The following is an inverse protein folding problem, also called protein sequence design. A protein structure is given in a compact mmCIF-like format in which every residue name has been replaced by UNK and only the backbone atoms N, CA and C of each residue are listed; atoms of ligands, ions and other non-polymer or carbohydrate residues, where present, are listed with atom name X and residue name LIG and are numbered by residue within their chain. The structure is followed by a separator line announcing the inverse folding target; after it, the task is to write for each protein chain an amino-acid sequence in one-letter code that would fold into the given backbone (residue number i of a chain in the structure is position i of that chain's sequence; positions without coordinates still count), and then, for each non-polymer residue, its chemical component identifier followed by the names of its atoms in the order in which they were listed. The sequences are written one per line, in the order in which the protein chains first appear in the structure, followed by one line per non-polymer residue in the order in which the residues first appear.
data_IF_391783907777
#
_entry.id   IF_391783907777
#
_cell.length_a   1.000
_cell.length_b   1.000
_cell.length_c   1.000
_cell.angle_alpha   90.00
_cell.angle_beta   90.00
_cell.angle_gamma   90.00
#
_symmetry.space_group_name_H-M   'P 1'
#
loop_
_entity.id
_entity.type
_entity.pdbx_description
1 polymer ?
#
# COMPACT_ATOMS: atom_id res chain seq x y z
N UNK A 1 15.67 -15.52 -16.71
CA UNK A 1 14.89 -16.60 -17.20
C UNK A 1 14.93 -17.75 -16.05
N UNK A 2 13.70 -17.74 -15.05
CA UNK A 2 13.33 -18.55 -14.25
C UNK A 2 12.99 -19.84 -14.73
N UNK A 3 13.63 -21.11 -14.24
CA UNK A 3 13.27 -22.44 -15.03
C UNK A 3 12.33 -22.90 -13.58
N UNK A 4 11.00 -23.31 -14.08
CA UNK A 4 10.44 -24.04 -13.21
C UNK A 4 10.92 -25.28 -13.05
N UNK A 5 10.85 -25.47 -11.44
CA UNK A 5 11.22 -26.48 -10.97
C UNK A 5 9.94 -26.88 -10.06
N UNK A 6 8.82 -27.74 -10.89
CA UNK A 6 7.64 -28.43 -10.20
C UNK A 6 8.46 -29.82 -9.26
N UNK A 7 6.82 -30.10 -8.73
CA UNK A 7 7.01 -31.40 -8.15
C UNK A 7 8.26 -31.92 -6.52
N UNK A 8 7.63 -31.63 -5.54
CA UNK A 8 7.13 -32.76 -4.95
C UNK A 8 6.75 -32.92 -3.33
N UNK A 9 5.62 -33.49 -3.28
CA UNK A 9 5.32 -34.53 -1.74
C UNK A 9 4.12 -33.80 -0.95
N UNK A 10 2.86 -33.78 -1.14
CA UNK A 10 1.94 -34.44 -0.28
C UNK A 10 1.18 -34.23 1.09
N UNK A 11 0.24 -33.99 1.57
CA UNK A 11 -0.32 -34.56 2.66
C UNK A 11 -0.57 -33.48 4.07
N UNK A 12 -1.17 -33.49 4.78
CA UNK A 12 -2.85 -33.62 4.79
C UNK A 12 -3.03 -33.46 6.77
N UNK A 13 -4.29 -32.79 6.94
CA UNK A 13 -4.87 -32.55 8.15
C UNK A 13 -5.64 -31.28 8.55
N UNK A 14 -6.84 -31.36 8.66
CA UNK A 14 -7.44 -30.80 9.55
C UNK A 14 -7.63 -29.18 10.58
N UNK A 15 -8.64 -28.92 11.02
CA UNK A 15 -9.58 -27.82 11.07
C UNK A 15 -8.77 -27.75 12.52
N UNK A 16 -9.39 -26.31 12.92
CA UNK A 16 -10.38 -25.57 13.76
C UNK A 16 -11.00 -24.68 13.54
N UNK A 17 -12.67 -24.22 13.76
CA UNK A 17 -13.05 -22.72 13.96
C UNK A 17 -12.82 -22.98 15.50
N UNK A 18 -12.43 -21.16 15.91
CA UNK A 18 -13.15 -20.93 17.12
C UNK A 18 -13.70 -19.35 16.92
N UNK A 19 -15.06 -19.22 16.83
CA UNK A 19 -15.38 -18.06 17.33
C UNK A 19 -14.85 -17.49 18.45
N UNK A 20 -14.99 -16.03 18.83
CA UNK A 20 -15.28 -15.92 20.10
C UNK A 20 -16.37 -14.70 20.03
N UNK A 21 -17.03 -14.45 20.60
CA UNK A 21 -18.80 -13.76 21.04
C UNK A 21 -18.30 -12.32 22.19
N UNK A 22 -19.00 -11.32 21.13
CA UNK A 22 -19.25 -10.32 22.02
C UNK A 22 -19.49 -9.98 23.52
N UNK A 23 -18.92 -9.02 24.82
CA UNK A 23 -19.93 -8.67 25.42
C UNK A 23 -19.50 -7.09 25.23
N UNK A 24 -20.55 -6.99 25.80
CA UNK A 24 -20.62 -4.51 26.36
C UNK A 24 -20.90 -4.58 27.63
N UNK A 25 -20.75 -3.33 27.80
CA UNK A 25 -21.27 -2.79 29.21
C UNK A 25 -19.89 -1.75 29.71
N UNK A 26 -20.37 0.02 29.88
CA UNK A 26 -21.25 0.44 30.55
C UNK A 26 -21.14 2.02 30.39
N UNK A 27 -22.41 1.95 30.72
CA UNK A 27 -22.50 3.73 30.76
C UNK A 27 -22.09 4.47 31.77
N UNK A 28 -21.87 5.87 31.89
CA UNK A 28 -22.18 6.99 32.48
C UNK A 28 -20.85 7.32 33.92
N UNK A 29 -20.26 8.85 33.61
CA UNK A 29 -20.42 10.12 34.95
C UNK A 29 -20.48 10.99 34.06
N UNK A 30 -21.57 12.02 34.24
CA UNK A 30 -21.25 13.51 33.94
C UNK A 30 -20.83 14.03 35.30
N UNK A 31 -20.34 14.64 35.00
CA UNK A 31 -20.43 15.45 36.45
C UNK A 31 -19.48 17.23 36.04
N UNK A 32 -21.15 17.93 36.05
CA UNK A 32 -21.32 18.94 36.32
C UNK A 32 -20.16 20.32 36.21
N UNK A 33 -20.32 20.59 34.85
CA UNK A 33 -20.37 22.63 35.25
C UNK A 33 -19.37 23.41 36.40
N UNK A 34 -18.21 23.88 35.19
CA UNK A 34 -17.74 25.52 36.06
C UNK A 34 -17.50 26.13 34.54
N UNK A 35 -18.77 26.98 34.34
CA UNK A 35 -18.05 27.88 33.21
C UNK A 35 -18.04 28.95 34.42
N UNK A 36 -16.73 29.77 33.61
CA UNK A 36 -15.85 30.99 34.58
C UNK A 36 -15.66 31.24 33.59
N UNK A 37 -16.43 33.07 33.42
CA UNK A 37 -16.05 33.98 32.11
C UNK A 37 -15.35 34.67 32.69
N UNK A 38 -14.05 34.61 31.50
CA UNK A 38 -12.92 35.83 32.03
C UNK A 38 -13.01 36.86 30.42
N UNK A 39 -12.93 38.20 30.88
CA UNK A 39 -12.64 38.64 29.67
C UNK A 39 -11.48 38.55 28.71
N UNK A 40 -12.11 39.36 27.31
CA UNK A 40 -11.00 39.64 26.76
C UNK A 40 -9.95 40.10 26.58
N UNK A 41 -9.11 40.11 26.69
CA UNK A 41 -7.72 41.52 26.41
C UNK A 41 -7.56 40.85 24.83
N UNK A 42 -7.48 42.34 24.01
CA UNK A 42 -7.42 42.21 22.59
C UNK A 42 -5.82 41.99 22.64
N UNK A 43 -5.79 40.59 21.96
CA UNK A 43 -4.55 40.25 22.13
C UNK A 43 -4.50 40.10 20.17
N UNK A 44 -3.65 41.19 19.89
CA UNK A 44 -2.43 41.02 18.82
C UNK A 44 -2.71 39.55 17.80
N UNK A 45 -3.13 39.72 16.83
CA UNK A 45 -2.51 38.83 15.62
C UNK A 45 -1.14 38.41 14.90
N UNK A 46 -0.38 38.38 15.75
CA UNK A 46 0.70 37.54 15.99
C UNK A 46 0.37 35.88 16.33
N UNK A 47 -0.18 35.26 15.50
CA UNK A 47 -0.30 33.71 15.29
C UNK A 47 0.74 33.44 14.88
N UNK A 48 2.03 32.88 15.81
CA UNK A 48 2.79 31.90 15.82
C UNK A 48 2.79 30.78 16.00
N UNK A 49 2.26 30.10 14.38
CA UNK A 49 2.22 29.22 13.99
C UNK A 49 3.08 27.62 14.32
N UNK A 50 3.37 28.17 15.28
CA UNK A 50 4.36 27.24 16.31
C UNK A 50 3.55 26.20 16.05
N UNK A 51 3.41 25.07 15.14
CA UNK A 51 2.85 24.08 14.79
C UNK A 51 3.26 23.12 15.81
N UNK A 52 2.29 22.78 17.23
CA UNK A 52 2.70 21.78 18.18
C UNK A 52 2.99 20.17 16.97
N UNK A 53 4.33 20.17 17.29
CA UNK A 53 5.29 18.55 16.53
C UNK A 53 3.94 17.65 16.51
N UNK A 54 4.22 16.87 15.70
CA UNK A 54 3.24 15.59 15.85
C UNK A 54 4.15 14.75 15.99
N UNK A 55 3.56 14.28 17.48
CA UNK A 55 3.59 13.05 18.05
C UNK A 55 2.88 11.64 18.38
N UNK A 56 3.45 10.88 18.51
CA UNK A 56 2.54 9.35 18.89
C UNK A 56 1.34 9.70 19.77
N UNK A 57 1.94 10.61 20.66
CA UNK A 57 0.42 10.90 21.59
C UNK A 57 -0.82 12.51 20.48
N UNK A 58 -0.46 13.05 19.93
CA UNK A 58 -1.70 13.51 19.56
C UNK A 58 -1.83 13.81 17.96
N UNK A 59 -1.68 12.00 17.85
CA UNK A 59 -2.05 11.67 16.44
C UNK A 59 -3.91 11.30 16.82
N UNK A 60 -4.46 10.95 15.91
CA UNK A 60 -5.81 10.52 15.66
C UNK A 60 -5.75 9.29 16.24
N UNK A 61 -6.44 8.69 17.73
CA UNK A 61 -6.52 7.70 18.33
C UNK A 61 -6.73 6.38 17.80
N UNK A 62 -8.01 6.73 16.36
CA UNK A 62 -7.80 5.75 15.38
C UNK A 62 -7.02 5.46 14.26
N UNK A 63 -5.84 5.87 14.09
CA UNK A 63 -4.72 5.76 13.38
C UNK A 63 -4.04 5.06 14.14
N UNK A 64 -3.71 4.62 15.36
CA UNK A 64 -3.23 3.85 16.45
C UNK A 64 -3.90 3.08 16.37
N UNK A 65 -4.95 2.81 16.01
CA UNK A 65 -5.78 1.16 16.40
C UNK A 65 -6.11 0.43 14.81
N UNK A 66 -5.52 1.60 13.76
CA UNK A 66 -5.50 1.13 12.28
C UNK A 66 -4.91 -0.16 12.27
N UNK A 67 -5.18 -1.59 12.09
CA UNK A 67 -4.30 -2.39 11.02
C UNK A 67 -4.62 -2.98 9.95
N UNK A 68 -3.46 -2.73 9.05
CA UNK A 68 -3.61 -3.50 7.83
C UNK A 68 -2.59 -4.51 7.54
N UNK A 69 -3.28 -5.61 7.67
CA UNK A 69 -2.21 -7.00 7.92
C UNK A 69 -1.21 -6.98 6.33
N UNK A 70 -2.08 -6.82 5.74
CA UNK A 70 -1.40 -7.25 3.78
C UNK A 70 0.18 -6.74 4.00
N UNK A 71 -0.11 -5.48 4.47
CA UNK A 71 1.37 -4.30 4.32
C UNK A 71 1.56 -4.33 6.09
N UNK A 72 1.70 -5.42 6.98
CA UNK A 72 1.75 -5.37 7.89
C UNK A 72 3.42 -5.88 8.71
N UNK A 73 3.23 -5.92 9.92
CA UNK A 73 4.53 -6.56 10.58
C UNK A 73 5.38 -7.71 9.79
N UNK A 74 5.02 -8.52 9.17
CA UNK A 74 5.49 -9.96 8.71
C UNK A 74 6.56 -9.11 7.56
N UNK A 75 5.82 -8.25 6.64
CA UNK A 75 6.27 -7.41 5.49
C UNK A 75 7.46 -6.85 5.94
N UNK A 76 7.34 -6.18 7.32
CA UNK A 76 8.43 -5.64 7.32
C UNK A 76 9.83 -6.40 7.93
N UNK A 77 9.36 -7.08 8.63
CA UNK A 77 10.56 -8.66 8.67
C UNK A 77 11.06 -8.84 7.22
N UNK A 78 10.19 -9.46 6.28
CA UNK A 78 10.36 -9.33 5.13
C UNK A 78 11.54 -8.62 4.20
N UNK A 79 11.62 -7.33 4.32
CA UNK A 79 12.02 -6.71 3.42
C UNK A 79 13.50 -6.42 4.58
N UNK A 80 13.59 -6.60 6.09
CA UNK A 80 14.75 -6.33 6.77
C UNK A 80 15.39 -7.88 6.06
N UNK A 81 15.10 -9.28 6.41
CA UNK A 81 15.78 -10.22 5.97
C UNK A 81 16.34 -10.24 4.17
N UNK A 82 15.09 -9.25 3.43
CA UNK A 82 16.09 -8.94 1.95
C UNK A 82 17.15 -8.17 2.00
N UNK A 83 17.03 -7.30 2.74
CA UNK A 83 18.28 -6.37 3.25
C UNK A 83 19.44 -7.19 3.75
N UNK A 84 19.18 -8.01 4.46
CA UNK A 84 20.32 -8.90 5.22
C UNK A 84 20.69 -9.88 4.16
N UNK A 85 19.65 -10.49 3.58
CA UNK A 85 20.55 -11.45 2.29
C UNK A 85 21.45 -10.69 1.39
N UNK A 86 21.13 -9.42 1.42
CA UNK A 86 22.47 -8.68 0.16
C UNK A 86 23.16 -7.89 0.72
N UNK A 87 23.44 -7.72 2.01
CA UNK A 87 24.95 -7.62 2.76
C UNK A 87 25.61 -8.59 3.13
N UNK A 88 24.36 -9.63 3.97
CA UNK A 88 25.09 -10.77 4.09
C UNK A 88 25.42 -12.52 3.40
N UNK A 89 25.33 -12.40 1.87
CA UNK A 89 24.96 -13.72 1.34
C UNK A 89 25.32 -14.90 1.94
N UNK A 90 24.40 -15.80 1.85
CA UNK A 90 24.66 -16.88 2.57
C UNK A 90 24.17 -17.19 4.02
N UNK A 91 23.70 -16.20 4.43
CA UNK A 91 23.12 -16.28 5.94
C UNK A 91 22.19 -16.67 6.40
N UNK A 92 21.23 -16.77 5.30
CA UNK A 92 20.02 -17.88 5.43
C UNK A 92 19.71 -18.90 4.70
N UNK A 93 18.64 -19.93 4.76
CA UNK A 93 18.77 -21.15 4.31
C UNK A 93 18.37 -20.84 2.78
N UNK A 94 17.66 -19.80 2.74
CA UNK A 94 17.20 -19.57 1.27
C UNK A 94 17.96 -17.95 0.22
N UNK A 95 17.85 -18.03 -0.70
CA UNK A 95 18.79 -17.01 -1.31
C UNK A 95 17.83 -15.44 -1.69
N UNK A 96 16.60 -15.70 -2.18
CA UNK A 96 15.65 -14.70 -2.07
C UNK A 96 14.16 -14.51 -1.34
N UNK A 97 13.71 -13.31 -0.93
CA UNK A 97 11.71 -13.58 -0.28
C UNK A 97 11.27 -13.27 -1.42
N UNK A 98 10.32 -14.64 -1.44
CA UNK A 98 8.86 -14.68 -2.22
C UNK A 98 7.94 -13.72 -1.49
N UNK A 99 7.28 -12.70 -2.02
CA UNK A 99 6.55 -11.83 -1.76
C UNK A 99 4.77 -12.53 -2.24
N UNK A 100 4.23 -13.18 -1.57
CA UNK A 100 3.06 -14.37 -1.69
C UNK A 100 1.95 -13.87 -0.67
N UNK A 101 1.98 -12.12 -0.25
CA UNK A 101 1.08 -12.25 1.28
C UNK A 101 -0.08 -10.55 0.12
N UNK A 102 0.76 -10.60 -1.15
CA UNK A 102 -0.73 -9.35 -2.10
C UNK A 102 -0.64 -10.12 -3.23
N UNK A 103 -1.95 -9.68 -3.73
CA UNK A 103 -2.17 -9.93 -5.19
C UNK A 103 -1.56 -9.06 -6.52
N UNK A 104 -0.56 -8.96 -6.26
CA UNK A 104 0.76 -8.25 -6.92
C UNK A 104 1.00 -9.38 -8.64
N UNK A 105 0.11 -9.56 -9.35
CA UNK A 105 0.70 -10.46 -10.55
C UNK A 105 1.83 -9.91 -11.02
N UNK A 106 2.32 -8.85 -11.47
CA UNK A 106 2.99 -8.52 -11.89
C UNK A 106 4.80 -8.24 -11.91
N UNK A 107 4.40 -8.01 -10.31
CA UNK A 107 5.82 -8.14 -9.52
C UNK A 107 6.35 -10.05 -9.50
N UNK A 108 5.02 -11.13 -9.79
CA UNK A 108 5.29 -12.32 -10.19
C UNK A 108 5.67 -12.79 -11.60
N UNK A 109 5.94 -11.81 -12.08
CA UNK A 109 6.26 -11.98 -13.94
C UNK A 109 5.34 -12.16 -14.67
N UNK A 110 3.72 -11.37 -14.24
CA UNK A 110 2.84 -11.55 -15.08
C UNK A 110 3.18 -10.25 -16.22
N UNK A 111 3.34 -10.78 -17.79
CA UNK A 111 3.61 -9.76 -18.41
C UNK A 111 2.15 -8.90 -18.52
N UNK A 112 2.52 -7.26 -18.83
CA UNK A 112 1.36 -6.39 -18.98
C UNK A 112 1.14 -6.68 -20.15
N UNK A 113 -0.49 -6.27 -20.26
CA UNK A 113 -1.18 -6.48 -21.47
C UNK A 113 -0.48 -5.28 -22.56
N UNK A 114 0.33 -5.61 -23.92
CA UNK A 114 0.05 -4.64 -24.69
C UNK A 114 -0.51 -3.80 -24.74
N UNK A 115 -1.80 -4.03 -25.27
CA UNK A 115 -2.63 -2.88 -25.91
C UNK A 115 -2.84 -1.81 -25.22
N UNK A 116 -3.75 -2.03 -23.75
CA UNK A 116 -3.28 -0.79 -22.48
C UNK A 116 -2.36 -0.21 -22.55
N UNK A 117 -0.90 -0.60 -22.89
CA UNK A 117 0.05 -0.13 -22.55
C UNK A 117 0.37 0.57 -23.76
N UNK A 118 0.08 0.65 -24.79
CA UNK A 118 -0.04 1.37 -25.93
C UNK A 118 -0.96 2.29 -26.04
N UNK A 119 -1.95 2.41 -25.66
CA UNK A 119 -3.16 3.36 -25.42
C UNK A 119 -2.49 4.39 -24.43
N UNK A 120 -2.34 3.71 -23.24
CA UNK A 120 -1.92 4.64 -22.39
C UNK A 120 -0.65 5.86 -22.82
N UNK A 121 0.68 4.80 -23.40
CA UNK A 121 1.71 5.93 -23.37
C UNK A 121 1.28 6.99 -25.15
N UNK A 122 0.01 6.28 -26.04
CA UNK A 122 0.13 7.45 -26.94
C UNK A 122 -1.08 8.40 -25.87
N UNK A 123 -1.70 8.59 -25.12
CA UNK A 123 -2.33 8.87 -24.23
C UNK A 123 -1.70 10.30 -23.38
N UNK A 124 -0.55 9.53 -23.20
CA UNK A 124 0.27 10.69 -21.81
C UNK A 124 1.64 10.98 -22.86
N UNK A 125 1.49 10.86 -24.35
CA UNK A 125 2.43 11.34 -25.27
C UNK A 125 1.69 11.39 -26.62
N UNK A 126 0.63 12.87 -26.67
CA UNK A 126 -0.27 12.56 -27.90
C UNK A 126 0.46 13.34 -29.63
N UNK A 127 1.81 13.72 -29.08
CA UNK A 127 2.52 14.14 -30.05
C UNK A 127 3.06 13.12 -30.97
N UNK A 128 3.18 11.33 -30.29
CA UNK A 128 3.63 10.90 -31.29
C UNK A 128 2.70 10.24 -32.12
N UNK A 129 1.36 10.54 -32.01
CA UNK A 129 0.36 9.84 -32.98
C UNK A 129 0.83 11.20 -34.73
N UNK A 130 1.18 11.88 -34.73
CA UNK A 130 1.69 12.47 -35.84
C UNK A 130 3.36 12.12 -36.35
N UNK A 131 3.25 11.64 -35.51
CA UNK A 131 4.97 11.12 -36.32
C UNK A 131 4.68 10.05 -37.23
N UNK A 132 5.48 9.45 -38.26
CA UNK A 132 5.59 8.95 -39.27
C UNK A 132 6.07 7.33 -38.98
N UNK A 133 6.82 7.61 -37.97
CA UNK A 133 7.31 6.47 -37.48
C UNK A 133 6.13 5.20 -36.45
N UNK A 134 5.39 5.71 -36.17
CA UNK A 134 3.90 5.69 -34.91
C UNK A 134 3.27 4.59 -35.43
N UNK A 135 3.29 4.23 -36.70
CA UNK A 135 2.57 3.07 -37.37
C UNK A 135 3.16 2.00 -37.66
N UNK A 136 4.80 2.05 -37.29
CA UNK A 136 5.42 0.71 -36.85
C UNK A 136 6.28 0.61 -35.32
N UNK A 137 5.60 1.71 -34.72
CA UNK A 137 5.49 1.41 -33.17
C UNK A 137 4.52 0.74 -32.43
N UNK A 138 3.61 1.24 -33.11
CA UNK A 138 2.08 1.11 -32.08
C UNK A 138 1.63 0.46 -32.95
N UNK A 139 0.27 -0.73 -32.54
CA UNK A 139 -1.11 -1.31 -33.01
C UNK A 139 -1.69 0.07 -33.34
N UNK A 140 -2.62 -0.45 -34.80
CA UNK A 140 -3.36 0.37 -35.91
C UNK A 140 -4.57 0.54 -34.60
N UNK A 141 -5.31 -0.46 -34.45
CA UNK A 141 -6.59 -0.49 -33.04
C UNK A 141 -6.47 0.26 -31.96
N UNK A 142 -4.16 0.42 -31.61
CA UNK A 142 -4.42 1.51 -30.05
C UNK A 142 -4.15 3.04 -30.41
N UNK A 143 -3.50 3.28 -31.73
CA UNK A 143 -3.73 4.75 -32.28
C UNK A 143 -5.32 5.04 -32.67
N UNK A 144 -6.16 4.28 -33.95
CA UNK A 144 -7.67 4.39 -33.10
C UNK A 144 -8.60 4.23 -32.10
N UNK A 145 -8.08 3.74 -31.33
CA UNK A 145 -9.21 4.06 -29.69
C UNK A 145 -8.22 5.27 -29.37
N UNK A 146 -7.38 6.04 -29.20
CA UNK A 146 -7.02 7.02 -28.71
C UNK A 146 -7.36 8.47 -29.55
N UNK A 147 -7.50 8.23 -30.93
CA UNK A 147 -8.22 8.89 -31.61
C UNK A 147 -9.56 9.17 -31.82
N UNK A 148 -10.03 8.31 -31.19
CA UNK A 148 -11.77 8.16 -31.12
C UNK A 148 -11.79 9.08 -29.58
N UNK A 149 -11.10 8.98 -28.52
CA UNK A 149 -11.24 9.59 -26.93
C UNK A 149 -11.51 11.01 -27.65
#
# INVERSE_FOLDING_TARGET
MRRFVADKVKNLINRTRTTCSSHTNVLQRITSSQFLSTLHPSDSMGSDYSSTPVTLNNVNPKVLKCEYAVRGEIVNLAQKLQQDLKENPGSHPFDEILYCNIGNPQCLAQQPITFFREVLALCDHPLILYKSETQGLFRYNSCTKVGSL
#
